data_IF_215073141652
#
_entry.id   IF_215073141652
#
_cell.length_a   1.000
_cell.length_b   1.000
_cell.length_c   1.000
_cell.angle_alpha   90.00
_cell.angle_beta   90.00
_cell.angle_gamma   90.00
#
_symmetry.space_group_name_H-M   'P 1'
#
loop_
_entity.id
_entity.type
_entity.pdbx_description
1 polymer ?
#
# COMPACT_ATOMS: atom_id res chain seq x y z
N UNK A 1 -13.95 -5.83 -6.33
CA UNK A 1 -13.46 -4.83 -5.82
C UNK A 1 -12.35 -5.06 -5.08
N UNK A 2 -11.97 -5.90 -4.25
CA UNK A 2 -10.83 -6.35 -3.71
C UNK A 2 -9.61 -6.69 -4.44
N UNK A 3 -9.92 -7.35 -5.52
CA UNK A 3 -8.53 -7.44 -6.57
C UNK A 3 -8.14 -6.24 -7.34
N UNK A 4 -9.17 -5.28 -7.86
CA UNK A 4 -8.84 -4.03 -8.37
C UNK A 4 -8.28 -2.98 -7.41
N UNK A 5 -8.44 -3.34 -6.03
CA UNK A 5 -7.38 -2.31 -4.95
C UNK A 5 -6.19 -3.14 -4.94
N UNK A 6 -5.98 -4.22 -5.02
CA UNK A 6 -5.08 -4.81 -5.27
C UNK A 6 -4.27 -4.59 -6.07
N UNK A 7 -4.85 -4.56 -7.56
CA UNK A 7 -4.01 -4.11 -8.70
C UNK A 7 -3.40 -2.30 -9.01
N UNK A 8 -4.47 -2.07 -8.52
CA UNK A 8 -4.27 -0.67 -8.18
C UNK A 8 -2.91 -0.14 -7.27
N UNK A 9 -3.10 -0.44 -5.99
CA UNK A 9 -1.82 -0.67 -4.83
C UNK A 9 -0.80 -1.10 -5.44
N UNK A 10 -0.65 -1.90 -5.91
CA UNK A 10 0.59 -2.71 -6.56
C UNK A 10 1.26 -1.97 -8.23
N UNK A 11 0.16 -0.94 -8.61
CA UNK A 11 0.38 0.30 -9.59
C UNK A 11 1.06 1.21 -9.01
N UNK A 12 0.78 1.67 -7.87
CA UNK A 12 0.87 2.68 -7.47
C UNK A 12 2.22 2.52 -6.73
N UNK A 13 2.46 1.49 -5.81
CA UNK A 13 3.44 0.79 -5.31
C UNK A 13 5.01 0.82 -6.59
N UNK A 14 4.94 0.28 -7.23
CA UNK A 14 5.78 0.20 -8.37
C UNK A 14 6.15 1.35 -9.05
N UNK A 15 5.34 2.36 -8.91
CA UNK A 15 5.73 3.85 -9.77
C UNK A 15 6.52 4.67 -8.47
N UNK A 16 6.04 4.21 -7.11
CA UNK A 16 7.19 4.84 -6.08
C UNK A 16 8.56 4.78 -6.08
N UNK A 17 9.00 6.03 -6.38
CA UNK A 17 10.59 5.40 -6.65
C UNK A 17 11.31 5.52 -5.16
N UNK A 18 11.11 5.46 -3.98
CA UNK A 18 11.26 5.15 -2.84
C UNK A 18 11.14 3.38 -2.88
N UNK A 19 10.64 2.57 -3.07
CA UNK A 19 10.44 1.52 -3.66
C UNK A 19 11.58 1.07 -4.39
N UNK A 20 11.96 1.37 -5.09
CA UNK A 20 12.86 1.36 -6.65
C UNK A 20 13.88 0.45 -6.43
N UNK A 21 14.77 0.63 -5.35
CA UNK A 21 15.85 -0.07 -5.03
C UNK A 21 15.93 -1.31 -4.11
N UNK A 22 14.97 -1.89 -4.22
CA UNK A 22 14.46 -3.36 -3.46
C UNK A 22 13.46 -3.59 -4.34
N UNK A 23 13.90 -5.37 -4.91
CA UNK A 23 12.98 -5.72 -5.52
C UNK A 23 11.53 -6.17 -4.90
N UNK A 24 10.68 -5.31 -4.94
CA UNK A 24 9.13 -5.51 -4.50
C UNK A 24 8.43 -7.07 -5.45
N UNK A 25 9.22 -7.74 -5.65
CA UNK A 25 8.99 -9.00 -6.11
C UNK A 25 8.61 -10.09 -4.69
N UNK A 26 7.94 -10.21 -4.52
CA UNK A 26 7.08 -10.51 -3.18
C UNK A 26 6.52 -10.56 -2.15
N UNK A 27 6.12 -9.25 -2.32
CA UNK A 27 4.66 -8.53 -1.22
C UNK A 27 3.35 -9.34 -2.02
N UNK A 28 2.70 -9.69 -0.85
CA UNK A 28 1.55 -9.75 -1.29
C UNK A 28 0.54 -8.70 -0.55
N UNK A 29 -0.15 -8.54 -1.43
CA UNK A 29 -1.28 -6.87 -0.86
C UNK A 29 -2.54 -7.53 -0.15
N UNK A 30 -2.65 -7.49 0.79
CA UNK A 30 -3.85 -8.24 1.85
C UNK A 30 -5.06 -6.73 1.97
N UNK A 31 -6.13 -6.84 1.45
CA UNK A 31 -7.50 -6.02 1.65
C UNK A 31 -8.00 -7.19 2.41
N UNK A 32 -8.41 -5.88 3.54
CA UNK A 32 -9.50 -6.83 4.19
C UNK A 32 -10.78 -5.64 4.38
N UNK A 33 -12.11 -6.33 4.63
CA UNK A 33 -13.16 -5.28 5.21
C UNK A 33 -11.98 -4.72 6.43
N UNK A 34 -12.47 -3.35 6.01
CA UNK A 34 -12.57 -2.45 7.96
C UNK A 34 -13.42 -3.11 8.93
N UNK A 35 -12.24 -2.89 10.17
CA UNK A 35 -13.19 -3.34 11.39
C UNK A 35 -14.54 -2.26 11.89
N UNK A 36 -13.67 -1.38 11.65
CA UNK A 36 -14.38 0.33 11.82
C UNK A 36 -15.26 0.69 10.53
N UNK A 37 -16.69 1.17 10.76
CA UNK A 37 -16.59 1.85 9.76
C UNK A 37 -16.62 3.30 9.26
N UNK A 38 -15.75 4.05 10.47
CA UNK A 38 -15.07 5.41 10.28
C UNK A 38 -13.87 5.46 8.99
N UNK A 39 -13.06 3.98 9.17
CA UNK A 39 -12.00 4.02 8.17
C UNK A 39 -12.35 3.36 6.99
N UNK A 40 -13.45 3.66 6.47
CA UNK A 40 -14.16 3.08 5.46
C UNK A 40 -14.05 1.37 4.48
N UNK A 41 -13.96 0.95 3.38
CA UNK A 41 -14.94 0.05 3.54
C UNK A 41 -13.80 -1.47 2.91
N UNK A 42 -12.65 -1.05 3.40
CA UNK A 42 -11.62 -1.68 3.07
C UNK A 42 -10.11 -1.17 3.85
N UNK A 43 -9.38 -2.09 4.22
CA UNK A 43 -8.47 -1.46 4.57
C UNK A 43 -6.87 -2.77 3.88
N UNK A 44 -5.68 -1.81 4.41
CA UNK A 44 -4.61 -2.51 3.94
C UNK A 44 -3.31 -1.95 4.35
N UNK A 45 -2.58 -3.45 5.47
CA UNK A 45 -1.51 -3.05 5.97
C UNK A 45 -0.20 -3.10 5.27
N UNK A 46 -0.19 -3.09 4.18
CA UNK A 46 0.94 -2.73 3.24
C UNK A 46 2.05 -1.93 3.40
N UNK A 47 2.16 -0.70 3.82
CA UNK A 47 2.50 0.37 4.76
C UNK A 47 3.63 -0.11 5.62
N UNK A 48 3.49 -1.30 6.66
CA UNK A 48 3.31 -1.61 7.93
C UNK A 48 4.69 -2.88 7.55
N UNK A 49 3.99 -3.67 6.08
CA UNK A 49 5.13 -4.83 5.87
C UNK A 49 6.13 -3.88 4.85
N UNK A 50 6.16 -2.73 4.46
CA UNK A 50 7.20 -2.19 3.34
C UNK A 50 8.31 -1.77 4.41
N UNK A 51 7.67 -1.07 5.43
CA UNK A 51 8.22 -0.01 6.67
C UNK A 51 9.68 -1.45 7.34
N UNK A 52 8.73 -2.43 7.51
CA UNK A 52 10.08 -3.45 7.80
C UNK A 52 11.13 -3.75 6.69
N UNK A 53 11.14 -3.61 5.10
CA UNK A 53 12.31 -3.89 4.34
C UNK A 53 12.52 -3.10 3.90
N UNK A 54 12.37 -1.86 4.34
CA UNK A 54 12.89 -0.39 3.42
C UNK A 54 13.36 0.37 4.54
N UNK A 55 12.98 0.28 5.99
CA UNK A 55 13.90 0.60 7.19
C UNK A 55 13.19 2.00 7.32
N UNK A 56 11.78 2.00 7.02
CA UNK A 56 11.15 3.33 6.87
C UNK A 56 10.39 3.62 8.14
N UNK A 57 9.94 4.50 8.52
CA UNK A 57 8.72 4.99 8.89
C UNK A 57 7.19 4.22 8.01
N UNK A 58 6.24 3.28 8.64
CA UNK A 58 5.05 3.15 8.13
C UNK A 58 4.16 4.01 7.96
N UNK A 59 4.06 5.05 8.50
CA UNK A 59 3.27 6.47 8.42
C UNK A 59 3.36 6.65 7.05
N UNK A 60 5.22 7.53 7.65
CA UNK A 60 5.56 8.13 6.00
C UNK A 60 5.22 7.39 4.80
N UNK A 61 5.46 5.43 4.87
CA UNK A 61 4.77 5.04 4.16
C UNK A 61 3.41 5.12 3.29
N UNK A 62 2.62 5.13 4.50
CA UNK A 62 0.89 5.38 4.34
C UNK A 62 0.51 6.36 3.16
N UNK A 63 1.23 7.64 3.73
CA UNK A 63 0.92 8.77 3.35
C UNK A 63 1.61 8.84 1.59
N UNK A 64 2.83 8.51 1.68
CA UNK A 64 3.14 8.72 0.29
C UNK A 64 2.44 7.76 -0.79
N UNK A 65 1.93 6.06 -0.35
CA UNK A 65 1.37 5.59 -1.32
C UNK A 65 0.08 6.51 -1.39
N UNK A 66 -0.30 6.48 -0.42
CA UNK A 66 -2.44 7.18 -0.07
C UNK A 66 -2.17 8.51 -1.93
N UNK A 67 -0.99 9.34 -1.54
CA UNK A 67 -0.81 10.49 -2.07
C UNK A 67 -0.48 10.07 -3.58
N UNK A 68 0.26 9.06 -3.73
CA UNK A 68 0.26 8.44 -5.30
C UNK A 68 -0.84 7.32 -5.83
N UNK A 69 -1.46 7.53 -4.98
CA UNK A 69 -2.99 6.43 -5.63
C UNK A 69 -3.65 7.92 -6.77
N UNK A 70 -3.24 7.60 -7.92
CA UNK A 70 -4.41 8.37 -8.89
C UNK A 70 -5.60 7.70 -8.85
N UNK A 71 -6.74 8.95 -8.17
CA UNK A 71 -8.00 8.73 -8.40
C UNK A 71 -8.35 8.83 -9.50
N UNK A 72 -9.56 7.60 -9.99
CA UNK A 72 -10.10 7.66 -10.98
C UNK A 72 -11.27 9.50 -11.84
#
# INVERSE_FOLDING_TARGET
>A
MKDQLKKLLKKTIASEKILASKSFKGFEIEISRSAKPEHGDFSSNIALKLSKEVGLNSFQLATSISNSIVKP
#
